data_IF_123869327432
#
_entry.id   IF_123869327432
#
_cell.length_a   1.000
_cell.length_b   1.000
_cell.length_c   1.000
_cell.angle_alpha   90.00
_cell.angle_beta   90.00
_cell.angle_gamma   90.00
#
_symmetry.space_group_name_H-M   'P 1'
#
loop_
_entity.id
_entity.type
_entity.pdbx_description
1 polymer ?
#
# COMPACT_ATOMS: atom_id res chain seq x y z
N UNK A 1 12.78 -18.17 14.37
CA UNK A 1 11.95 -19.15 14.34
C UNK A 1 12.10 -19.19 12.47
N UNK A 2 12.92 -20.61 12.62
CA UNK A 2 12.93 -20.48 11.08
C UNK A 2 12.46 -21.55 10.11
N UNK A 3 11.10 -20.89 10.18
CA UNK A 3 10.08 -22.11 8.84
C UNK A 3 10.14 -21.89 7.74
N UNK A 4 11.04 -20.41 7.11
CA UNK A 4 11.57 -19.97 6.13
C UNK A 4 9.96 -19.73 5.22
N UNK A 5 9.56 -19.15 5.75
CA UNK A 5 8.04 -18.05 5.71
C UNK A 5 8.81 -16.76 5.06
N UNK A 6 7.87 -16.57 3.58
CA UNK A 6 8.73 -15.76 2.55
C UNK A 6 7.84 -14.29 2.96
N UNK A 7 6.83 -14.59 3.23
CA UNK A 7 5.89 -13.62 3.60
C UNK A 7 4.48 -13.71 4.36
N UNK A 8 4.08 -12.52 5.28
CA UNK A 8 2.36 -13.03 6.10
C UNK A 8 1.43 -12.04 5.38
N UNK A 9 0.55 -12.87 4.75
CA UNK A 9 -0.92 -12.11 4.22
C UNK A 9 -1.92 -11.93 5.52
N UNK A 10 -1.86 -10.18 6.25
CA UNK A 10 -2.92 -9.76 7.02
C UNK A 10 -3.88 -9.74 6.45
N UNK A 11 -5.13 -10.19 6.27
CA UNK A 11 -6.36 -9.94 6.46
C UNK A 11 -7.13 -9.64 7.40
N UNK A 12 -7.38 -8.27 7.70
CA UNK A 12 -8.40 -7.71 8.07
C UNK A 12 -10.01 -8.35 7.87
N UNK A 13 -10.46 -9.19 8.47
CA UNK A 13 -11.86 -9.43 7.76
C UNK A 13 -13.09 -8.72 8.60
N UNK A 14 -13.05 -7.94 9.10
CA UNK A 14 -13.93 -6.77 9.70
C UNK A 14 -13.33 -5.82 8.68
N UNK A 15 -13.05 -5.60 7.65
CA UNK A 15 -12.68 -4.78 7.10
C UNK A 15 -12.61 -4.78 5.62
N UNK A 16 -12.65 -6.28 4.94
CA UNK A 16 -12.69 -6.83 3.82
C UNK A 16 -13.94 -6.92 3.07
N UNK A 17 -13.90 -6.09 2.10
CA UNK A 17 -14.77 -5.71 1.34
C UNK A 17 -15.64 -4.51 1.51
N UNK A 18 -15.13 -3.82 2.32
CA UNK A 18 -16.21 -2.80 3.21
C UNK A 18 -16.03 -1.91 2.78
N UNK A 19 -14.51 -1.47 2.26
CA UNK A 19 -14.22 0.14 1.72
C UNK A 19 -14.38 1.22 2.43
N UNK A 20 -13.71 0.57 3.88
CA UNK A 20 -13.69 2.01 4.70
C UNK A 20 -12.11 1.78 5.23
N UNK A 21 -11.33 2.04 4.18
CA UNK A 21 -9.64 1.52 4.42
C UNK A 21 -9.31 0.46 5.15
N UNK A 22 -7.92 0.28 5.09
CA UNK A 22 -7.29 -1.19 5.86
C UNK A 22 -6.86 -0.29 7.46
N UNK A 23 -7.07 -1.60 7.78
CA UNK A 23 -6.57 -1.29 9.59
C UNK A 23 -5.13 -1.08 9.60
N UNK A 24 -4.39 0.36 9.82
CA UNK A 24 -2.98 0.28 10.02
C UNK A 24 -2.44 1.02 10.98
N UNK A 25 -3.02 0.79 11.77
CA UNK A 25 -2.60 0.28 13.48
C UNK A 25 -2.58 -1.16 13.72
N UNK A 26 -3.48 -2.32 13.05
CA UNK A 26 -2.87 -3.29 13.55
C UNK A 26 -1.63 -3.74 12.64
N UNK A 27 -1.84 -3.41 11.08
CA UNK A 27 -0.62 -3.71 10.14
C UNK A 27 0.58 -2.81 10.92
N UNK A 28 1.00 -1.72 11.76
CA UNK A 28 1.84 -1.40 11.74
C UNK A 28 2.41 -2.32 13.26
N UNK A 29 1.43 -2.77 13.96
CA UNK A 29 1.62 -3.81 15.34
C UNK A 29 2.29 -4.80 14.72
N UNK A 30 1.67 -5.62 13.68
CA UNK A 30 2.07 -6.47 13.12
C UNK A 30 3.46 -6.82 12.71
N UNK A 31 3.73 -5.82 11.79
CA UNK A 31 5.03 -5.31 11.31
C UNK A 31 6.20 -5.05 12.32
N UNK A 32 6.33 -4.21 13.08
CA UNK A 32 7.15 -3.93 13.91
C UNK A 32 7.20 -4.84 14.81
N UNK A 33 6.53 -6.32 14.94
CA UNK A 33 7.05 -7.57 15.72
C UNK A 33 7.36 -8.28 15.01
N UNK A 34 7.34 -8.47 14.04
CA UNK A 34 7.99 -9.85 13.29
C UNK A 34 9.34 -9.19 12.05
N UNK A 35 10.19 -10.06 11.72
CA UNK A 35 11.30 -9.79 10.98
C UNK A 35 10.62 -10.25 9.50
N UNK A 36 9.44 -10.57 9.29
CA UNK A 36 9.01 -11.73 7.89
C UNK A 36 7.69 -9.91 7.34
N UNK A 37 8.25 -10.08 6.10
CA UNK A 37 7.55 -9.08 5.54
C UNK A 37 5.91 -9.30 5.49
N UNK A 38 5.12 -8.47 5.21
CA UNK A 38 3.90 -8.39 5.81
C UNK A 38 2.92 -7.60 4.69
N UNK A 39 2.45 -8.57 4.21
CA UNK A 39 1.18 -7.98 3.04
C UNK A 39 0.11 -7.64 3.54
N UNK A 40 -0.84 -6.48 3.65
CA UNK A 40 -1.59 -5.96 3.38
C UNK A 40 -3.08 -6.30 3.00
N UNK A 41 -4.07 -6.83 3.47
CA UNK A 41 -5.20 -7.07 2.63
C UNK A 41 -6.69 -6.93 3.55
N UNK A 42 -7.80 -5.87 2.94
CA UNK A 42 -8.95 -6.02 3.11
C UNK A 42 -8.92 -4.87 3.47
N UNK A 43 -9.81 -3.56 3.29
CA UNK A 43 -10.71 -2.30 3.49
C UNK A 43 -9.98 -1.55 2.87
N UNK A 44 -9.09 -1.65 1.55
CA UNK A 44 -8.53 -0.49 0.62
C UNK A 44 -9.92 0.47 0.00
N UNK A 45 -10.34 1.05 -0.03
CA UNK A 45 -11.08 2.13 -0.88
C UNK A 45 -10.86 2.95 -1.60
N UNK A 46 -9.38 3.56 -1.87
CA UNK A 46 -9.01 4.93 -2.23
C UNK A 46 -7.24 5.02 -2.65
N UNK A 47 -6.45 5.67 -3.01
CA UNK A 47 -5.08 5.54 -3.43
C UNK A 47 -4.84 6.58 -2.67
N UNK A 48 -5.30 7.43 -1.50
CA UNK A 48 -4.97 7.21 -0.17
C UNK A 48 -5.00 6.51 0.89
N UNK A 49 -5.37 5.24 1.16
CA UNK A 49 -5.09 4.15 1.73
C UNK A 49 -3.78 3.35 1.20
N UNK A 50 -3.83 3.49 -0.02
CA UNK A 50 -1.90 2.64 -0.70
C UNK A 50 -0.79 3.85 -0.20
N UNK A 51 -1.29 5.37 -0.40
CA UNK A 51 -0.13 6.10 0.28
C UNK A 51 0.17 5.47 1.86
N UNK A 52 -1.18 5.41 2.53
CA UNK A 52 -1.05 5.74 4.20
C UNK A 52 -0.44 4.12 4.21
N UNK A 53 -0.87 2.86 3.30
CA UNK A 53 0.10 1.73 3.74
C UNK A 53 1.79 1.69 3.41
N UNK A 54 1.86 2.56 1.99
CA UNK A 54 3.23 2.46 1.81
C UNK A 54 4.11 3.37 2.48
N UNK A 55 3.08 4.50 3.57
CA UNK A 55 3.89 4.54 4.88
C UNK A 55 4.48 3.90 5.92
N UNK A 56 3.65 2.79 5.81
CA UNK A 56 4.48 1.41 6.86
C UNK A 56 5.85 0.32 6.18
N UNK A 57 5.96 0.75 5.10
CA UNK A 57 7.01 -0.33 4.11
C UNK A 57 8.13 0.21 5.26
N UNK A 58 8.51 1.36 5.74
CA UNK A 58 9.81 1.13 6.56
C UNK A 58 9.61 0.03 8.28
N UNK A 59 8.83 -0.67 8.38
CA UNK A 59 8.01 -1.04 9.58
C UNK A 59 8.14 -2.75 8.82
N UNK A 60 8.06 -3.06 7.40
CA UNK A 60 7.72 -4.49 7.33
C UNK A 60 6.71 -4.49 6.33
N UNK A 61 5.70 -3.62 5.75
CA UNK A 61 4.79 -3.84 4.85
C UNK A 61 4.82 -3.60 3.62
N UNK A 62 5.13 -4.33 3.39
CA UNK A 62 5.94 -4.46 1.91
C UNK A 62 5.19 -4.75 0.77
N UNK A 63 3.72 -4.87 0.85
CA UNK A 63 2.69 -5.12 0.07
C UNK A 63 1.73 -4.79 0.46
N UNK A 64 0.14 -5.26 -0.92
CA UNK A 64 -0.96 -4.84 -0.53
C UNK A 64 -2.01 -5.67 -1.60
N UNK A 65 -2.90 -6.09 -1.25
CA UNK A 65 -4.08 -6.66 -2.30
C UNK A 65 -4.83 -6.08 -2.36
N UNK A 66 -5.38 -4.98 -3.42
CA UNK A 66 -6.76 -4.51 -4.02
C UNK A 66 -7.22 -5.27 -4.31
N UNK A 67 -8.42 -5.44 -3.69
CA UNK A 67 -9.95 -6.36 -4.07
C UNK A 67 -10.86 -5.66 -4.74
N UNK A 68 -11.87 -5.64 -3.97
CA UNK A 68 -13.53 -4.69 -4.32
C UNK A 68 -13.03 -3.83 -5.03
N UNK A 69 -12.68 -2.26 -4.60
CA UNK A 69 -12.49 -1.36 -5.03
C UNK A 69 -11.40 -1.35 -6.84
N UNK A 70 -10.76 -1.97 -7.20
CA UNK A 70 -10.40 -2.03 -8.24
C UNK A 70 -11.67 -2.48 -9.39
N UNK A 71 -12.84 -3.57 -8.79
CA UNK A 71 -13.79 -4.28 -9.66
C UNK A 71 -14.85 -2.77 -9.85
N UNK A 72 -15.29 -2.08 -8.40
CA UNK A 72 -15.92 -1.33 -8.25
C UNK A 72 -15.62 0.11 -9.03
N UNK A 73 -14.14 0.43 -9.33
CA UNK A 73 -13.63 1.45 -9.67
C UNK A 73 -13.33 2.72 -9.04
N UNK A 74 -13.33 2.46 -7.42
CA UNK A 74 -12.65 3.33 -6.89
C UNK A 74 -11.53 3.54 -6.63
N UNK A 75 -11.07 2.71 -7.14
CA UNK A 75 -9.20 2.73 -7.31
C UNK A 75 -8.83 2.46 -9.14
N UNK A 76 -8.39 3.21 -9.99
CA UNK A 76 -7.48 3.06 -10.63
C UNK A 76 -6.25 2.21 -10.81
N UNK A 77 -6.52 1.05 -11.29
CA UNK A 77 -5.07 0.00 -11.11
C UNK A 77 -3.65 0.94 -11.63
N UNK A 78 -4.25 1.87 -12.64
CA UNK A 78 -2.58 2.60 -13.48
C UNK A 78 -2.41 3.83 -12.53
N UNK A 79 -3.48 4.42 -12.10
CA UNK A 79 -2.89 5.72 -10.81
C UNK A 79 -2.56 4.77 -9.38
N UNK A 80 -3.01 3.36 -8.98
CA UNK A 80 -2.36 2.67 -8.10
C UNK A 80 -1.04 2.46 -8.41
N UNK A 81 -0.61 2.32 -9.54
CA UNK A 81 0.89 1.83 -9.94
C UNK A 81 1.65 3.06 -9.75
N UNK A 82 1.18 4.22 -10.63
CA UNK A 82 1.38 5.47 -10.50
C UNK A 82 1.73 6.00 -8.81
N UNK A 83 0.92 5.87 -8.33
CA UNK A 83 1.24 6.33 -6.78
C UNK A 83 2.09 5.68 -6.14
N UNK A 84 2.50 4.17 -6.15
CA UNK A 84 3.00 3.68 -5.30
C UNK A 84 4.28 2.52 -6.04
N UNK A 85 4.25 2.91 -7.04
CA UNK A 85 5.43 1.99 -7.80
C UNK A 85 6.70 2.46 -7.99
N UNK A 86 7.84 2.69 -9.42
CA UNK A 86 9.32 3.50 -9.34
C UNK A 86 8.60 4.54 -10.18
N UNK A 87 9.33 5.66 -9.46
CA UNK A 87 9.53 6.74 -10.01
C UNK A 87 7.91 7.57 -9.32
N UNK A 88 7.47 7.63 -8.07
CA UNK A 88 6.19 8.37 -7.87
C UNK A 88 6.03 9.37 -8.20
N UNK A 89 4.66 10.22 -7.92
CA UNK A 89 4.35 11.47 -8.26
C UNK A 89 4.87 11.94 -6.74
N UNK A 90 4.94 11.51 -6.26
CA UNK A 90 5.95 12.02 -4.57
C UNK A 90 7.05 11.79 -4.71
N UNK A 91 7.87 11.51 -5.72
CA UNK A 91 9.42 11.18 -5.43
C UNK A 91 10.07 12.32 -6.55
N UNK A 92 9.14 12.71 -7.67
CA UNK A 92 10.05 13.25 -8.52
C UNK A 92 9.51 15.22 -7.41
N UNK A 93 11.08 15.81 -7.17
CA UNK A 93 10.98 17.34 -6.95
C UNK A 93 10.00 18.36 -7.40
N UNK A 94 9.45 18.95 -6.76
CA UNK A 94 8.27 19.87 -7.86
C UNK A 94 9.17 21.04 -8.81
N UNK A 95 10.31 20.83 -8.11
CA UNK A 95 11.87 22.18 -8.97
C UNK A 95 11.95 21.56 -10.37
N UNK A 96 11.68 20.49 -10.66
CA UNK A 96 12.53 19.46 -12.15
C UNK A 96 11.80 20.85 -13.17
N UNK A 97 12.61 21.85 -13.80
CA UNK A 97 12.11 22.75 -15.15
C UNK A 97 11.97 22.07 -16.28
N UNK A 98 10.59 22.66 -16.76
CA UNK A 98 10.38 22.53 -18.01
C UNK A 98 10.53 23.70 -18.50
N UNK A 99 12.10 24.10 -18.25
CA UNK A 99 12.46 25.62 -19.28
C UNK A 99 13.40 25.00 -20.27
N UNK A 100 13.28 23.95 -20.74
CA UNK A 100 14.20 23.79 -22.53
C UNK A 100 13.03 23.66 -23.58
N UNK A 101 12.18 24.42 -23.25
CA UNK A 101 11.04 24.95 -24.92
C UNK A 101 12.17 26.15 -24.80
N UNK A 102 13.06 26.12 -25.68
CA UNK A 102 13.91 27.46 -26.23
C UNK A 102 13.57 27.04 -27.98
#
# INVERSE_FOLDING_TARGET
SNLGVAAIIYTDIHRDGTLVGPNLDTLRELASKVSIPVIASGGVSSITDLLSLLALEPLGVTGVIVGRALYTGDVSLKEAIQAVGSGRLQDVPPNLGFSTFA
#
